data_IF_486311776527
#
_entry.id   IF_486311776527
#
_cell.length_a   1.000
_cell.length_b   1.000
_cell.length_c   1.000
_cell.angle_alpha   90.00
_cell.angle_beta   90.00
_cell.angle_gamma   90.00
#
_symmetry.space_group_name_H-M   'P 1'
#
loop_
_entity.id
_entity.type
_entity.pdbx_description
1 polymer ?
#
# COMPACT_ATOMS: atom_id res chain seq x y z
N UNK A 1 4.25 25.75 -28.82
CA UNK A 1 4.87 25.16 -30.58
C UNK A 1 3.97 23.78 -30.06
N UNK A 2 2.74 23.99 -30.80
CA UNK A 2 1.57 22.45 -30.95
C UNK A 2 2.19 21.88 -31.94
N UNK A 3 2.86 20.21 -31.32
CA UNK A 3 3.38 19.35 -32.15
C UNK A 3 2.01 18.37 -32.71
N UNK A 4 1.38 19.42 -33.90
CA UNK A 4 0.60 18.28 -34.88
C UNK A 4 0.70 17.13 -35.25
N UNK A 5 0.63 15.75 -34.73
CA UNK A 5 1.05 14.59 -35.16
C UNK A 5 0.05 14.36 -36.18
N UNK A 6 0.59 13.47 -37.20
CA UNK A 6 -0.41 13.40 -38.24
C UNK A 6 -1.00 12.12 -37.90
N UNK A 7 -2.03 12.29 -38.24
CA UNK A 7 -3.22 10.85 -38.18
C UNK A 7 -2.58 9.83 -38.36
N UNK A 8 -2.76 9.75 -39.65
CA UNK A 8 -1.72 8.42 -40.64
C UNK A 8 -0.37 8.08 -39.52
N UNK A 9 0.10 8.90 -39.35
CA UNK A 9 1.67 8.89 -38.59
C UNK A 9 1.77 8.23 -37.43
N UNK A 10 0.54 8.18 -36.49
CA UNK A 10 0.09 7.53 -35.47
C UNK A 10 -0.33 6.33 -35.49
N UNK A 11 -1.36 6.02 -36.40
CA UNK A 11 -1.96 5.22 -36.80
C UNK A 11 -0.91 3.69 -37.57
N UNK A 12 0.24 4.38 -37.74
CA UNK A 12 1.45 3.81 -38.68
C UNK A 12 1.65 3.05 -37.83
N UNK A 13 2.15 4.15 -36.54
CA UNK A 13 3.42 3.32 -35.63
C UNK A 13 2.69 2.56 -34.60
N UNK A 14 0.91 2.57 -33.78
CA UNK A 14 0.74 1.75 -33.59
C UNK A 14 0.71 0.60 -34.36
N UNK A 15 -0.11 0.76 -35.49
CA UNK A 15 -0.13 -1.06 -36.02
C UNK A 15 1.10 -1.96 -36.18
N UNK A 16 2.36 -1.17 -36.25
CA UNK A 16 3.43 -1.10 -36.27
C UNK A 16 4.29 -1.75 -34.84
N UNK A 17 3.90 -1.33 -33.83
CA UNK A 17 3.78 -1.52 -32.26
C UNK A 17 3.42 -2.69 -31.45
N UNK A 18 1.73 -3.08 -32.24
CA UNK A 18 1.11 -3.50 -31.77
C UNK A 18 1.27 -4.98 -32.85
N UNK A 19 1.80 -4.82 -34.07
CA UNK A 19 1.77 -6.20 -35.43
C UNK A 19 0.85 -6.52 -35.58
N UNK A 20 -0.40 -5.46 -35.47
CA UNK A 20 -2.08 -5.67 -36.09
C UNK A 20 -2.28 -4.49 -37.14
N UNK A 21 -3.60 -4.49 -37.56
CA UNK A 21 -4.13 -3.55 -38.42
C UNK A 21 -4.97 -2.15 -37.47
N UNK A 22 -4.86 -1.30 -37.52
CA UNK A 22 -5.62 -0.39 -37.28
C UNK A 22 -6.41 0.73 -38.16
N UNK A 23 -7.66 0.11 -38.39
CA UNK A 23 -8.85 0.96 -39.58
C UNK A 23 -9.68 2.21 -38.72
N UNK A 24 -9.78 3.23 -39.47
CA UNK A 24 -10.77 4.03 -39.41
C UNK A 24 -11.91 3.99 -40.11
N UNK A 25 -13.42 4.12 -39.25
CA UNK A 25 -14.03 3.58 -39.70
C UNK A 25 -15.33 4.91 -39.95
N UNK A 26 -16.17 5.20 -40.59
CA UNK A 26 -17.20 6.02 -40.49
C UNK A 26 -18.37 5.50 -39.73
N UNK A 27 -19.23 6.70 -39.26
CA UNK A 27 -20.53 6.20 -38.90
C UNK A 27 -21.34 4.88 -39.56
N UNK A 28 -21.63 4.73 -40.68
CA UNK A 28 -21.72 4.12 -41.43
C UNK A 28 -21.42 2.65 -41.82
N UNK A 29 -20.05 2.59 -41.12
CA UNK A 29 -19.25 1.30 -41.30
C UNK A 29 -18.55 1.36 -42.85
N UNK A 30 -18.35 2.30 -43.23
CA UNK A 30 -17.48 2.21 -44.31
C UNK A 30 -15.91 3.03 -44.25
N UNK A 31 -14.95 1.88 -44.71
CA UNK A 31 -13.63 2.52 -44.14
C UNK A 31 -13.24 3.59 -44.56
N UNK A 32 -12.50 4.36 -43.80
CA UNK A 32 -11.98 5.50 -44.36
C UNK A 32 -10.30 5.92 -44.32
N UNK A 33 -9.80 5.39 -43.51
CA UNK A 33 -8.35 4.65 -43.48
C UNK A 33 -8.14 3.82 -42.83
N UNK A 34 -6.99 3.14 -43.47
CA UNK A 34 -6.72 1.95 -42.90
C UNK A 34 -4.70 2.05 -42.75
N UNK A 35 -4.04 1.21 -41.49
CA UNK A 35 -2.51 0.81 -41.83
C UNK A 35 -2.75 -0.59 -41.02
N UNK A 36 -2.05 -0.57 -41.65
CA UNK A 36 -1.55 -2.50 -41.53
C UNK A 36 0.02 -2.86 -41.52
N UNK A 37 0.62 -3.35 -40.14
CA UNK A 37 1.71 -3.71 -40.02
C UNK A 37 1.57 -5.28 -41.03
N UNK A 38 0.71 -6.22 -40.85
CA UNK A 38 1.00 -7.56 -41.81
C UNK A 38 0.34 -7.13 -43.22
N UNK A 39 1.46 -7.19 -43.27
CA UNK A 39 1.45 -7.22 -45.75
C UNK A 39 1.16 -8.53 -45.99
N UNK A 40 1.09 -9.42 -45.02
CA UNK A 40 1.14 -10.79 -45.94
C UNK A 40 -0.25 -11.08 -45.69
N UNK A 41 -1.10 -10.17 -44.80
CA UNK A 41 -2.63 -10.65 -45.05
C UNK A 41 -3.52 -9.21 -45.55
N UNK A 42 -4.66 -9.08 -45.72
CA UNK A 42 -5.81 -8.82 -46.71
C UNK A 42 -6.36 -7.86 -45.05
N UNK A 43 -6.71 -6.64 -45.08
CA UNK A 43 -7.60 -5.64 -44.06
C UNK A 43 -8.92 -6.73 -43.78
N UNK A 44 -9.47 -7.39 -44.89
CA UNK A 44 -10.87 -8.25 -44.98
C UNK A 44 -10.39 -9.11 -44.39
N UNK A 45 -9.01 -9.94 -44.41
CA UNK A 45 -9.09 -10.89 -43.47
C UNK A 45 -8.91 -11.43 -41.98
N UNK A 46 -7.88 -9.85 -41.71
CA UNK A 46 -7.87 -9.07 -40.25
C UNK A 46 -9.13 -8.48 -39.70
N UNK A 47 -9.96 -7.82 -40.29
CA UNK A 47 -11.41 -7.38 -39.92
C UNK A 47 -12.34 -7.36 -40.64
N UNK A 48 -13.12 -8.71 -40.72
CA UNK A 48 -13.76 -8.66 -41.54
C UNK A 48 -15.38 -8.51 -41.67
N UNK A 49 -15.90 -8.12 -42.50
CA UNK A 49 -17.32 -7.20 -42.50
C UNK A 49 -17.86 -7.50 -41.42
N UNK A 50 -18.56 -8.82 -41.46
CA UNK A 50 -19.12 -9.27 -40.08
C UNK A 50 -18.91 -9.08 -38.56
N UNK A 51 -18.07 -8.63 -39.00
CA UNK A 51 -17.25 -8.35 -37.12
C UNK A 51 -17.26 -6.57 -36.57
N UNK A 52 -17.38 -6.02 -38.19
CA UNK A 52 -16.97 -4.27 -37.71
C UNK A 52 -18.23 -3.78 -37.58
N UNK A 53 -19.72 -3.95 -37.90
CA UNK A 53 -21.33 -3.55 -37.62
C UNK A 53 -21.53 -4.09 -35.84
N UNK A 54 -21.08 -5.45 -35.56
CA UNK A 54 -21.48 -5.64 -34.29
C UNK A 54 -20.83 -4.94 -33.38
N UNK A 55 -19.27 -5.00 -33.53
CA UNK A 55 -18.58 -3.92 -33.02
C UNK A 55 -18.82 -2.89 -32.46
N UNK A 56 -19.31 -2.02 -33.76
CA UNK A 56 -19.70 -0.65 -33.58
C UNK A 56 -20.97 -0.60 -33.00
N UNK A 57 -21.59 -1.61 -33.31
CA UNK A 57 -23.49 -1.23 -32.59
C UNK A 57 -22.83 -1.43 -31.29
N UNK A 58 -22.51 -2.46 -30.22
CA UNK A 58 -22.23 -2.28 -29.03
C UNK A 58 -21.57 -1.14 -28.38
N UNK A 59 -21.07 -0.06 -29.31
CA UNK A 59 -20.41 1.04 -28.43
C UNK A 59 -20.80 1.97 -28.05
N UNK A 60 -22.01 1.73 -27.43
CA UNK A 60 -23.01 2.82 -26.73
C UNK A 60 -22.47 3.59 -25.79
N UNK A 61 -21.01 3.60 -25.07
CA UNK A 61 -20.32 4.67 -24.43
C UNK A 61 -19.09 5.29 -25.15
N UNK A 62 -18.69 6.58 -24.36
CA UNK A 62 -18.07 7.27 -25.02
C UNK A 62 -16.37 6.66 -24.94
N UNK A 63 -16.15 6.01 -24.19
CA UNK A 63 -14.51 4.93 -23.91
C UNK A 63 -14.26 4.06 -24.73
N UNK A 64 -12.73 3.83 -25.25
CA UNK A 64 -12.45 3.17 -25.83
C UNK A 64 -13.15 1.02 -25.39
N UNK A 65 -13.47 0.72 -25.88
CA UNK A 65 -14.02 -0.72 -25.59
C UNK A 65 -12.93 -1.58 -26.28
N UNK A 66 -12.88 -2.64 -25.34
CA UNK A 66 -11.93 -4.07 -25.65
C UNK A 66 -13.33 -5.20 -26.10
N UNK A 67 -12.99 -6.19 -26.82
CA UNK A 67 -14.19 -6.74 -26.82
C UNK A 67 -13.32 -8.22 -27.64
N UNK A 68 -13.64 -9.65 -26.38
CA UNK A 68 -13.01 -10.46 -27.00
C UNK A 68 -14.05 -11.31 -27.99
N UNK A 69 -12.98 -12.03 -28.76
CA UNK A 69 -13.72 -12.75 -30.06
C UNK A 69 -13.83 -14.08 -29.76
N UNK A 70 -12.59 -15.06 -29.31
CA UNK A 70 -12.54 -15.93 -29.43
C UNK A 70 -10.88 -16.09 -27.97
N UNK A 71 -11.43 -16.82 -27.04
CA UNK A 71 -10.23 -16.56 -26.09
C UNK A 71 -9.97 -15.68 -25.70
N UNK A 72 -8.35 -15.78 -25.64
CA UNK A 72 -7.51 -14.27 -25.80
C UNK A 72 -7.76 -13.37 -26.50
N UNK A 73 -8.22 -13.72 -28.46
CA UNK A 73 -8.54 -12.68 -29.25
C UNK A 73 -9.32 -11.67 -29.23
N UNK A 74 -8.50 -10.90 -28.90
CA UNK A 74 -9.36 -9.23 -28.14
C UNK A 74 -9.15 -8.33 -30.24
N UNK A 75 -10.70 -7.57 -30.14
CA UNK A 75 -10.18 -6.38 -30.74
C UNK A 75 -10.73 -4.88 -29.99
N UNK A 76 -10.60 -3.95 -30.44
CA UNK A 76 -10.71 -2.83 -29.47
C UNK A 76 -11.43 -1.72 -30.33
N UNK A 77 -12.62 -0.92 -29.89
CA UNK A 77 -12.68 0.31 -30.95
C UNK A 77 -12.95 1.60 -30.24
N UNK A 78 -12.35 2.51 -30.41
CA UNK A 78 -11.94 3.80 -29.87
C UNK A 78 -13.04 4.67 -31.08
N UNK A 79 -13.70 5.41 -29.83
CA UNK A 79 -14.51 6.82 -30.59
C UNK A 79 -13.78 7.66 -30.53
N UNK A 80 -14.11 7.86 -31.99
CA UNK A 80 -13.57 9.16 -32.47
C UNK A 80 -14.20 10.20 -33.21
N UNK A 81 -14.94 11.43 -32.51
CA UNK A 81 -16.09 12.11 -33.45
C UNK A 81 -17.06 11.13 -33.81
N UNK A 82 -17.44 11.32 -34.68
CA UNK A 82 -18.56 10.08 -35.52
C UNK A 82 -18.16 9.35 -36.21
N UNK A 83 -16.80 8.88 -35.95
CA UNK A 83 -16.15 7.67 -36.76
C UNK A 83 -15.46 6.53 -35.50
N UNK A 84 -14.82 5.51 -35.73
CA UNK A 84 -14.41 4.78 -34.93
C UNK A 84 -13.27 4.46 -35.34
N UNK A 85 -11.98 3.93 -34.22
CA UNK A 85 -10.84 3.33 -34.79
C UNK A 85 -11.17 1.77 -34.50
N UNK A 86 -10.99 0.78 -35.27
CA UNK A 86 -10.70 -0.37 -34.47
C UNK A 86 -9.70 -1.25 -34.86
N UNK A 87 -8.87 -1.80 -33.66
CA UNK A 87 -7.92 -2.12 -33.66
C UNK A 87 -7.68 -3.28 -33.37
N UNK A 88 -6.92 -4.55 -34.05
CA UNK A 88 -7.06 -6.02 -34.16
C UNK A 88 -6.68 -6.44 -35.19
N UNK A 89 -6.54 -8.03 -35.12
CA UNK A 89 -6.26 -9.11 -33.83
C UNK A 89 -5.37 -8.96 -33.33
N UNK A 90 -5.32 -8.53 -31.70
CA UNK A 90 -4.50 -9.30 -31.32
C UNK A 90 -4.42 -10.31 -29.92
N UNK A 91 -3.67 -10.55 -29.20
CA UNK A 91 -3.54 -11.68 -28.20
C UNK A 91 -3.29 -11.04 -27.03
N UNK A 92 -3.67 -11.27 -25.47
CA UNK A 92 -3.53 -10.64 -24.52
C UNK A 92 -2.10 -11.87 -24.14
N UNK A 93 -1.51 -11.46 -23.04
CA UNK A 93 -0.74 -12.68 -23.11
C UNK A 93 -1.14 -12.63 -21.37
N UNK A 94 -1.72 -12.31 -20.34
CA UNK A 94 -2.86 -12.78 -19.20
C UNK A 94 -4.17 -13.27 -19.93
N UNK A 95 -4.65 -14.25 -19.55
CA UNK A 95 -5.93 -14.73 -19.52
C UNK A 95 -6.89 -13.77 -18.75
N UNK A 96 -7.84 -13.04 -19.62
CA UNK A 96 -8.16 -11.79 -19.35
C UNK A 96 -9.76 -11.62 -19.07
N UNK A 97 -10.28 -11.43 -18.48
CA UNK A 97 -12.19 -11.33 -18.59
C UNK A 97 -12.52 -10.30 -18.74
N UNK A 98 -12.94 -10.19 -20.65
CA UNK A 98 -13.74 -9.50 -21.04
C UNK A 98 -15.14 -9.16 -20.45
N UNK A 99 -15.78 -8.67 -20.48
CA UNK A 99 -17.30 -8.37 -20.02
C UNK A 99 -17.71 -8.53 -21.86
N UNK A 100 -17.21 -7.51 -22.57
CA UNK A 100 -17.40 -8.27 -23.66
C UNK A 100 -17.06 -9.19 -24.17
N UNK A 101 -17.99 -10.12 -25.06
CA UNK A 101 -17.52 -10.82 -25.49
C UNK A 101 -18.58 -11.38 -27.02
N UNK A 102 -18.21 -11.84 -28.09
CA UNK A 102 -18.92 -11.59 -29.40
C UNK A 102 -18.85 -13.34 -29.87
N UNK A 103 -19.66 -14.10 -28.77
CA UNK A 103 -19.71 -15.45 -28.62
C UNK A 103 -20.30 -16.05 -29.81
N UNK A 104 -21.34 -15.83 -30.60
CA UNK A 104 -22.12 -15.93 -31.56
C UNK A 104 -21.63 -15.99 -32.96
N UNK A 105 -20.43 -15.50 -33.34
CA UNK A 105 -19.89 -14.94 -34.56
C UNK A 105 -18.73 -16.17 -34.96
N UNK A 106 -18.83 -16.75 -36.55
CA UNK A 106 -18.16 -17.62 -37.35
C UNK A 106 -16.31 -17.18 -36.62
N UNK A 107 -15.78 -18.13 -36.46
CA UNK A 107 -14.60 -17.91 -36.17
C UNK A 107 -13.65 -17.39 -37.32
N UNK A 108 -12.91 -15.81 -36.86
CA UNK A 108 -12.25 -15.37 -38.24
C UNK A 108 -11.07 -16.38 -38.77
N UNK A 109 -11.20 -16.42 -40.33
CA UNK A 109 -10.18 -17.22 -40.07
C UNK A 109 -8.75 -16.96 -39.93
N UNK A 110 -8.71 -15.80 -38.84
CA UNK A 110 -7.37 -15.10 -38.35
C UNK A 110 -7.09 -16.27 -37.24
N UNK A 111 -7.67 -17.41 -37.24
CA UNK A 111 -7.17 -18.53 -36.22
C UNK A 111 -6.28 -19.09 -36.77
N UNK A 112 -5.64 -18.97 -38.21
CA UNK A 112 -4.01 -19.19 -38.02
C UNK A 112 -3.30 -18.47 -38.15
N UNK A 113 -3.44 -17.62 -37.80
CA UNK A 113 -2.59 -16.43 -38.11
C UNK A 113 -1.83 -16.43 -37.36
N UNK A 114 -0.36 -16.34 -36.84
CA UNK A 114 0.29 -16.13 -35.58
C UNK A 114 0.31 -14.48 -35.05
N UNK A 115 -0.88 -14.45 -34.46
CA UNK A 115 -0.85 -13.20 -33.59
C UNK A 115 -0.07 -12.72 -32.77
N UNK A 116 0.48 -10.91 -32.88
CA UNK A 116 1.44 -10.83 -31.76
C UNK A 116 -0.08 -11.06 -30.34
N UNK A 117 1.15 -10.99 -29.01
CA UNK A 117 0.78 -11.01 -27.53
C UNK A 117 1.65 -10.03 -27.38
N UNK A 118 0.12 -9.17 -26.87
CA UNK A 118 0.39 -7.98 -25.72
C UNK A 118 0.14 -7.83 -24.51
N UNK A 119 0.87 -6.89 -23.84
CA UNK A 119 0.40 -7.11 -22.28
C UNK A 119 -0.80 -6.05 -22.18
N UNK A 120 -1.57 -6.16 -21.19
CA UNK A 120 -3.09 -5.50 -20.93
C UNK A 120 -2.29 -4.53 -20.85
N UNK A 121 -1.82 -3.78 -20.04
CA UNK A 121 -1.08 -2.29 -19.44
C UNK A 121 -0.81 -1.31 -20.95
N UNK A 122 -0.01 -1.95 -21.54
CA UNK A 122 0.64 -1.30 -22.86
C UNK A 122 -0.72 -1.25 -23.61
N UNK A 123 -1.60 -2.22 -23.87
CA UNK A 123 -2.22 -2.29 -24.71
C UNK A 123 -3.59 -1.17 -24.42
N UNK A 124 -4.27 -0.71 -23.35
CA UNK A 124 -4.65 0.00 -22.46
C UNK A 124 -4.26 1.80 -22.58
N UNK A 125 -2.72 1.84 -22.85
CA UNK A 125 -1.96 3.02 -22.72
C UNK A 125 -2.00 3.57 -24.04
N UNK A 126 -2.27 2.64 -25.23
CA UNK A 126 -2.33 2.55 -26.83
C UNK A 126 -3.50 3.30 -26.95
N UNK A 127 -4.97 2.52 -26.63
CA UNK A 127 -6.35 2.86 -26.86
C UNK A 127 -6.34 4.66 -26.30
N UNK A 128 -6.00 4.82 -24.64
CA UNK A 128 -5.50 6.43 -24.38
C UNK A 128 -5.43 7.06 -25.09
N UNK A 129 -4.19 6.84 -25.83
CA UNK A 129 -3.14 7.51 -27.17
C UNK A 129 -4.44 7.79 -27.87
N UNK A 130 -5.31 7.28 -28.36
CA UNK A 130 -5.74 7.62 -29.91
C UNK A 130 -6.72 7.82 -29.28
N UNK A 131 -7.53 7.29 -27.93
CA UNK A 131 -8.68 8.39 -27.52
C UNK A 131 -8.61 10.18 -26.93
N UNK A 132 -7.17 10.35 -26.95
CA UNK A 132 -7.12 11.77 -26.39
C UNK A 132 -6.45 12.24 -27.28
N UNK A 133 -6.16 11.97 -28.78
CA UNK A 133 -5.40 12.68 -30.26
C UNK A 133 -6.05 14.06 -30.26
N UNK A 134 -7.49 14.36 -30.09
CA UNK A 134 -7.66 15.77 -30.34
C UNK A 134 -8.37 16.32 -28.60
N UNK A 135 -8.76 16.06 -27.88
CA UNK A 135 -9.15 16.50 -26.97
C UNK A 135 -8.02 16.08 -25.64
N UNK A 136 -7.98 16.85 -24.25
CA UNK A 136 -7.61 16.27 -23.27
C UNK A 136 -8.63 15.94 -22.86
N UNK A 137 -8.97 14.66 -22.47
CA UNK A 137 -9.82 14.31 -21.45
C UNK A 137 -9.44 13.67 -20.05
N UNK A 138 -10.27 13.75 -18.80
CA UNK A 138 -9.70 13.41 -17.69
C UNK A 138 -9.38 11.86 -17.45
N UNK A 139 -10.61 11.07 -18.66
CA UNK A 139 -10.20 9.37 -18.40
C UNK A 139 -8.64 9.03 -18.37
N UNK A 140 -8.32 8.51 -17.21
CA UNK A 140 -7.39 7.33 -17.57
C UNK A 140 -7.15 5.68 -17.29
N UNK A 141 -6.19 4.95 -17.72
CA UNK A 141 -6.09 3.45 -17.53
C UNK A 141 -7.30 2.98 -16.52
N UNK A 142 -7.46 3.76 -15.30
CA UNK A 142 -8.54 2.89 -14.43
C UNK A 142 -9.67 3.05 -15.14
N UNK A 143 -10.07 4.25 -15.70
CA UNK A 143 -12.02 4.32 -16.37
C UNK A 143 -11.99 3.10 -17.33
N UNK A 144 -10.78 3.19 -18.09
CA UNK A 144 -11.11 1.94 -19.68
C UNK A 144 -11.05 0.95 -18.44
N UNK A 145 -10.30 0.41 -17.42
CA UNK A 145 -10.24 -0.90 -17.25
C UNK A 145 -11.24 -1.28 -16.35
N UNK A 146 -12.02 -0.35 -15.37
CA UNK A 146 -13.16 -0.65 -14.96
C UNK A 146 -14.53 -0.36 -16.35
N UNK A 147 -14.67 0.34 -17.02
CA UNK A 147 -15.25 0.37 -18.44
C UNK A 147 -15.46 -0.92 -18.78
N UNK A 148 -14.58 -1.92 -18.90
CA UNK A 148 -14.29 -2.85 -19.37
C UNK A 148 -14.38 -3.57 -18.91
N UNK A 149 -14.48 -3.99 -17.60
CA UNK A 149 -14.20 -4.76 -16.49
C UNK A 149 -13.74 -6.05 -16.71
N UNK A 150 -12.36 -5.71 -17.01
CA UNK A 150 -10.97 -6.28 -17.30
C UNK A 150 -10.76 -7.21 -15.79
N UNK A 151 -10.97 -8.08 -15.84
CA UNK A 151 -10.65 -9.21 -14.53
C UNK A 151 -9.63 -10.23 -15.05
N UNK A 152 -8.23 -9.90 -14.20
CA UNK A 152 -7.12 -11.09 -15.06
C UNK A 152 -7.65 -12.48 -14.27
N UNK A 153 -6.78 -13.45 -15.02
CA UNK A 153 -7.05 -14.84 -14.79
C UNK A 153 -7.07 -15.25 -13.04
N UNK A 154 -5.90 -14.27 -12.81
CA UNK A 154 -5.24 -14.41 -10.58
C UNK A 154 -6.83 -13.92 -9.90
N UNK A 155 -7.16 -12.83 -10.27
CA UNK A 155 -8.57 -12.40 -9.69
C UNK A 155 -10.04 -13.28 -9.43
N UNK A 156 -9.92 -14.09 -11.07
CA UNK A 156 -11.04 -15.03 -10.98
C UNK A 156 -10.58 -16.30 -10.61
N UNK A 157 -9.25 -17.00 -10.51
CA UNK A 157 -8.82 -17.65 -9.39
C UNK A 157 -8.72 -17.79 -7.71
N UNK A 158 -8.98 -16.35 -7.45
CA UNK A 158 -8.83 -16.00 -6.53
C UNK A 158 -10.37 -16.18 -6.07
N UNK A 159 -11.34 -15.44 -6.79
CA UNK A 159 -12.80 -15.84 -6.73
C UNK A 159 -13.21 -17.24 -6.32
N UNK A 160 -12.53 -18.08 -7.67
CA UNK A 160 -12.59 -19.59 -7.25
C UNK A 160 -12.47 -20.05 -5.75
N UNK A 161 -11.28 -20.24 -5.47
CA UNK A 161 -11.08 -20.13 -4.49
C UNK A 161 -11.52 -19.63 -3.24
N UNK A 162 -11.90 -18.66 -3.32
CA UNK A 162 -12.89 -17.90 -1.92
C UNK A 162 -14.29 -18.95 -2.00
N UNK A 163 -14.98 -18.90 -3.14
CA UNK A 163 -15.90 -19.72 -3.14
C UNK A 163 -15.84 -21.37 -3.19
N UNK A 164 -14.40 -22.18 -2.92
CA UNK A 164 -13.98 -23.65 -2.45
C UNK A 164 -14.03 -23.24 -1.23
N UNK A 165 -13.56 -22.59 -0.69
CA UNK A 165 -13.00 -22.48 0.50
C UNK A 165 -14.15 -22.10 1.87
N UNK A 166 -14.88 -21.45 1.63
CA UNK A 166 -16.42 -20.95 1.86
C UNK A 166 -17.24 -22.52 2.04
N UNK A 167 -17.67 -23.09 0.88
CA UNK A 167 -17.98 -24.08 0.72
C UNK A 167 -16.98 -25.20 1.81
N UNK A 168 -15.93 -25.78 1.48
CA UNK A 168 -15.31 -26.28 2.45
C UNK A 168 -15.67 -25.90 4.23
N UNK A 169 -15.46 -25.07 4.07
CA UNK A 169 -15.79 -24.43 5.58
C UNK A 169 -17.24 -24.60 6.27
N UNK A 170 -18.26 -24.21 5.23
CA UNK A 170 -19.83 -24.23 5.79
C UNK A 170 -19.73 -25.70 5.71
N UNK A 171 -19.38 -27.21 4.89
CA UNK A 171 -19.41 -28.19 4.96
C UNK A 171 -19.08 -29.05 6.44
N UNK A 172 -17.63 -28.31 6.62
CA UNK A 172 -17.02 -28.86 7.94
C UNK A 172 -17.20 -28.49 9.18
N UNK A 173 -18.36 -27.84 9.26
CA UNK A 173 -18.70 -26.69 10.34
C UNK A 173 -17.55 -26.11 11.38
N UNK A 174 -16.78 -25.15 10.60
CA UNK A 174 -15.10 -24.96 10.92
C UNK A 174 -15.25 -23.61 10.52
N UNK A 175 -15.98 -22.38 11.67
CA UNK A 175 -16.18 -21.14 11.79
C UNK A 175 -14.85 -20.70 12.03
N UNK A 176 -14.34 -18.98 11.56
CA UNK A 176 -13.16 -18.62 11.87
C UNK A 176 -13.55 -18.16 13.62
N UNK A 177 -12.28 -17.72 13.82
CA UNK A 177 -12.05 -17.37 15.10
C UNK A 177 -13.00 -15.97 15.31
N UNK A 178 -13.85 -16.26 16.48
CA UNK A 178 -14.60 -14.82 16.95
C UNK A 178 -14.11 -13.76 16.46
N UNK A 179 -14.95 -12.70 15.78
CA UNK A 179 -13.83 -11.52 15.61
C UNK A 179 -14.26 -10.31 16.83
N UNK A 180 -15.15 -10.91 17.98
CA UNK A 180 -15.28 -10.29 19.52
C UNK A 180 -14.04 -10.38 20.15
N UNK A 181 -13.36 -11.77 20.13
CA UNK A 181 -12.26 -12.12 20.73
C UNK A 181 -11.41 -11.16 20.17
N UNK A 182 -10.68 -11.27 18.69
CA UNK A 182 -9.50 -10.17 18.03
C UNK A 182 -9.91 -8.96 18.53
N UNK A 183 -11.33 -8.13 18.94
CA UNK A 183 -11.87 -6.74 19.11
C UNK A 183 -11.69 -6.95 20.64
N UNK A 184 -11.51 -7.77 21.51
CA UNK A 184 -10.93 -7.41 23.04
C UNK A 184 -10.00 -7.50 23.06
N UNK A 185 -8.71 -8.42 22.57
CA UNK A 185 -7.48 -8.55 22.38
C UNK A 185 -6.98 -7.06 21.82
N UNK A 186 -7.24 -6.61 20.78
CA UNK A 186 -7.02 -5.46 20.18
C UNK A 186 -7.08 -3.43 21.19
N UNK A 187 -8.87 -4.13 21.79
CA UNK A 187 -9.11 -3.30 22.64
C UNK A 187 -8.30 -3.47 24.18
N UNK A 188 -7.45 -4.05 24.32
CA UNK A 188 -6.84 -4.14 25.76
C UNK A 188 -5.22 -3.76 25.64
N UNK A 189 -4.61 -4.03 23.95
CA UNK A 189 -3.63 -3.20 23.52
C UNK A 189 -3.91 -1.39 23.55
N UNK A 190 -4.89 -1.24 22.97
CA UNK A 190 -5.20 0.09 22.89
C UNK A 190 -5.28 0.50 24.38
N UNK A 191 -6.03 0.07 25.05
CA UNK A 191 -6.51 0.59 26.45
C UNK A 191 -4.64 0.71 27.12
N UNK A 192 -3.75 -0.53 27.27
CA UNK A 192 -2.33 -0.95 27.90
C UNK A 192 -2.96 -1.67 28.90
N UNK A 193 -4.07 -2.48 28.85
CA UNK A 193 -4.49 -3.17 29.79
C UNK A 193 -4.07 -4.88 29.93
N UNK A 194 -2.79 -5.01 30.29
CA UNK A 194 -1.40 -5.80 30.53
C UNK A 194 -3.14 -7.40 30.83
N UNK A 195 -3.45 -7.17 31.90
CA UNK A 195 -4.59 -7.68 32.38
C UNK A 195 -5.55 -8.58 31.65
N UNK A 196 -6.24 -7.80 30.64
CA UNK A 196 -7.44 -8.00 30.18
C UNK A 196 -6.34 -8.54 28.61
N UNK A 197 -5.35 -8.15 28.24
CA UNK A 197 -4.61 -9.02 26.97
C UNK A 197 -4.24 -10.40 27.99
N UNK A 198 -3.78 -10.68 29.08
CA UNK A 198 -3.73 -11.80 29.21
C UNK A 198 -5.19 -12.87 29.15
N UNK A 199 -5.85 -12.31 29.75
CA UNK A 199 -6.96 -13.02 29.47
C UNK A 199 -8.14 -13.21 28.18
N UNK A 200 -8.03 -12.10 26.97
CA UNK A 200 -8.29 -12.28 25.88
C UNK A 200 -7.50 -13.55 25.74
N UNK A 201 -6.27 -13.36 25.41
CA UNK A 201 -4.70 -14.58 25.09
C UNK A 201 -5.17 -16.05 25.57
N UNK A 202 -5.62 -15.72 26.73
CA UNK A 202 -6.24 -17.41 27.31
C UNK A 202 -7.91 -17.48 27.42
N UNK A 203 -8.53 -16.86 26.52
CA UNK A 203 -10.13 -17.44 26.39
C UNK A 203 -10.24 -18.65 25.51
N UNK A 204 -10.55 -19.59 25.99
CA UNK A 204 -11.22 -20.73 24.95
C UNK A 204 -12.42 -20.87 23.81
N UNK A 205 -12.09 -20.30 22.75
CA UNK A 205 -13.08 -20.55 21.74
C UNK A 205 -13.28 -21.86 20.91
N UNK A 206 -14.42 -22.07 19.84
CA UNK A 206 -14.91 -22.60 18.93
C UNK A 206 -14.43 -21.64 17.25
N UNK A 207 -13.69 -22.25 17.20
CA UNK A 207 -12.97 -21.47 15.57
C UNK A 207 -11.61 -21.80 15.33
N UNK A 208 -11.33 -21.93 13.82
CA UNK A 208 -9.88 -21.88 13.23
C UNK A 208 -9.35 -20.74 12.73
N UNK A 209 -7.53 -20.76 12.69
CA UNK A 209 -7.28 -19.66 11.84
C UNK A 209 -7.00 -19.96 10.58
N UNK A 210 -7.42 -19.20 9.99
CA UNK A 210 -7.09 -19.28 8.23
C UNK A 210 -5.70 -19.28 7.68
N UNK A 211 -6.25 -20.53 7.02
CA UNK A 211 -4.84 -21.04 5.88
C UNK A 211 -4.46 -20.43 4.91
N UNK A 212 -3.06 -19.33 5.73
CA UNK A 212 -2.56 -18.01 4.90
C UNK A 212 -1.52 -19.47 4.09
N UNK A 213 -0.77 -19.96 4.36
CA UNK A 213 -0.45 -20.36 3.57
C UNK A 213 0.46 -22.30 3.80
N UNK A 214 0.40 -23.25 2.64
CA UNK A 214 0.02 -24.54 3.16
C UNK A 214 1.66 -24.60 4.17
N UNK A 215 2.80 -24.41 3.59
CA UNK A 215 4.26 -24.63 4.43
C UNK A 215 3.81 -23.91 6.29
N UNK A 216 3.95 -24.93 7.32
CA UNK A 216 3.42 -24.64 8.33
C UNK A 216 4.36 -23.32 9.04
N UNK A 217 5.57 -23.09 8.54
CA UNK A 217 6.39 -22.12 8.99
C UNK A 217 6.24 -20.50 8.63
N UNK A 218 5.83 -20.97 7.15
CA UNK A 218 5.39 -19.52 6.72
C UNK A 218 3.95 -19.16 6.86
N UNK A 219 3.09 -19.79 7.15
CA UNK A 219 1.50 -20.39 8.07
C UNK A 219 1.88 -18.91 9.27
N UNK A 220 2.72 -19.41 9.73
CA UNK A 220 2.78 -19.38 11.13
C UNK A 220 3.30 -17.33 11.23
N UNK A 221 4.42 -17.87 10.48
CA UNK A 221 5.38 -16.01 10.10
C UNK A 221 4.20 -15.15 9.26
N UNK A 222 3.08 -15.70 8.50
CA UNK A 222 1.93 -14.69 7.75
C UNK A 222 1.26 -14.24 8.83
N UNK A 223 1.07 -14.97 10.12
CA UNK A 223 -0.69 -15.04 11.20
C UNK A 223 0.59 -14.11 12.17
N UNK A 224 1.67 -14.22 11.98
CA UNK A 224 2.76 -13.49 13.51
C UNK A 224 2.72 -11.82 12.78
N UNK A 225 2.70 -11.50 11.84
CA UNK A 225 2.97 -10.17 10.98
C UNK A 225 1.63 -9.55 10.73
N UNK A 226 0.46 -10.54 10.46
CA UNK A 226 -0.84 -9.46 10.72
C UNK A 226 -1.32 -9.38 12.23
N UNK A 227 -0.88 -10.48 13.16
CA UNK A 227 -0.82 -10.32 14.60
C UNK A 227 -0.40 -8.44 15.34
N UNK A 228 1.05 -8.82 14.48
CA UNK A 228 2.36 -7.48 15.29
C UNK A 228 1.54 -6.10 14.74
N UNK A 229 1.09 -6.22 13.35
CA UNK A 229 0.43 -5.10 12.14
C UNK A 229 -0.70 -4.52 13.22
N UNK A 230 -1.78 -5.31 13.33
CA UNK A 230 -2.81 -5.32 14.27
C UNK A 230 -2.64 -4.61 15.83
N UNK A 231 -1.85 -5.24 16.09
CA UNK A 231 -1.29 -4.53 17.34
C UNK A 231 -0.77 -3.27 17.15
N UNK A 232 0.02 -2.93 16.20
CA UNK A 232 0.80 -1.80 16.18
C UNK A 232 -0.44 -0.42 15.72
N UNK A 233 -1.44 -1.12 15.15
CA UNK A 233 -2.81 0.51 14.91
C UNK A 233 -3.05 0.41 16.32
N UNK A 234 -3.56 -0.84 16.74
CA UNK A 234 -4.54 -0.42 18.30
C UNK A 234 -3.64 0.46 19.44
N UNK A 235 -2.02 0.16 19.50
CA UNK A 235 -1.38 0.88 20.45
C UNK A 235 -1.40 2.71 20.24
N UNK A 236 -1.23 2.66 18.20
CA UNK A 236 -1.22 3.77 17.84
C UNK A 236 -2.92 4.41 18.37
N UNK A 237 -3.66 3.74 18.61
CA UNK A 237 -5.15 4.64 18.67
C UNK A 237 -5.17 4.63 20.75
N UNK A 238 -4.55 3.96 21.22
CA UNK A 238 -3.69 4.21 22.41
C UNK A 238 -3.41 5.79 22.54
N UNK A 239 -2.67 5.74 21.58
CA UNK A 239 -1.78 7.48 21.83
C UNK A 239 -0.08 6.92 21.46
N UNK A 240 -0.11 5.79 21.29
CA UNK A 240 1.46 5.90 20.83
C UNK A 240 2.04 6.62 19.43
N UNK A 241 3.25 7.13 19.20
CA UNK A 241 3.65 7.88 18.23
C UNK A 241 3.47 6.83 16.98
N UNK A 242 2.90 7.38 15.89
CA UNK A 242 2.75 6.04 14.43
C UNK A 242 4.30 5.57 14.32
N UNK A 243 5.09 6.22 14.93
CA UNK A 243 6.97 6.44 14.30
C UNK A 243 7.37 5.04 14.88
N UNK A 244 7.28 5.46 16.39
CA UNK A 244 7.55 4.13 17.00
C UNK A 244 6.77 3.33 16.83
N UNK A 245 5.56 3.19 16.81
CA UNK A 245 4.40 1.52 16.45
C UNK A 245 4.97 0.99 14.97
N UNK A 246 5.65 1.77 13.98
CA UNK A 246 5.67 1.20 12.90
C UNK A 246 7.64 0.73 12.74
N UNK A 247 8.58 1.67 13.27
CA UNK A 247 10.22 1.19 13.69
C UNK A 247 9.65 0.05 14.71
N UNK A 248 8.90 -0.29 15.53
CA UNK A 248 8.77 -1.23 16.57
C UNK A 248 7.95 -2.61 15.61
N UNK A 249 7.11 -2.23 14.85
CA UNK A 249 6.54 -3.40 13.95
C UNK A 249 7.64 -4.14 13.15
N UNK A 250 8.42 -2.77 12.11
CA UNK A 250 9.63 -3.24 11.28
C UNK A 250 10.35 -4.37 12.16
N UNK A 251 11.44 -4.29 13.22
CA UNK A 251 12.35 -4.33 13.73
C UNK A 251 11.65 -6.30 14.48
N UNK A 252 10.47 -6.32 14.94
CA UNK A 252 9.88 -7.81 15.00
C UNK A 252 9.39 -8.70 13.85
N UNK A 253 9.08 -7.60 12.73
CA UNK A 253 9.01 -8.79 11.52
C UNK A 253 10.14 -8.96 11.02
N UNK A 254 11.43 -8.79 10.82
CA UNK A 254 12.42 -8.88 10.22
C UNK A 254 13.16 -9.94 11.63
N UNK A 255 12.38 -10.19 12.93
CA UNK A 255 12.86 -10.89 13.35
C UNK A 255 12.06 -12.58 13.19
N UNK A 256 10.97 -12.25 12.87
CA UNK A 256 10.07 -13.14 12.68
C UNK A 256 10.41 -13.82 11.12
N UNK A 257 11.27 -12.80 10.29
CA UNK A 257 11.60 -13.63 8.67
C UNK A 257 13.02 -14.75 9.03
N UNK A 258 13.38 -14.18 10.17
CA UNK A 258 14.88 -14.96 10.38
C UNK A 258 14.14 -16.49 11.46
N UNK A 259 13.04 -16.23 11.84
CA UNK A 259 12.19 -17.95 12.61
C UNK A 259 12.70 -19.13 11.85
N UNK A 260 12.90 -19.89 12.37
CA UNK A 260 13.14 -21.16 11.56
C UNK A 260 12.01 -22.34 12.43
N UNK A 261 11.45 -21.93 13.13
CA UNK A 261 10.12 -22.88 13.40
C UNK A 261 8.78 -22.24 13.90
N UNK A 262 7.66 -22.40 13.55
CA UNK A 262 6.76 -21.98 14.02
C UNK A 262 6.49 -21.42 15.29
N UNK A 263 6.66 -22.13 16.47
CA UNK A 263 6.98 -21.87 18.03
C UNK A 263 6.86 -20.27 18.05
N UNK A 264 8.45 -20.12 17.15
CA UNK A 264 9.40 -18.84 17.66
C UNK A 264 8.86 -17.81 16.86
N UNK A 265 7.76 -18.05 15.74
CA UNK A 265 7.34 -16.79 14.57
C UNK A 265 6.16 -16.16 16.42
N UNK A 266 5.40 -16.99 16.28
CA UNK A 266 4.45 -16.94 17.14
C UNK A 266 4.46 -16.41 18.42
N UNK A 267 5.62 -16.50 19.38
CA UNK A 267 6.74 -16.25 20.44
C UNK A 267 6.70 -14.70 19.85
N UNK A 268 7.20 -14.56 19.41
CA UNK A 268 7.57 -13.35 18.81
C UNK A 268 6.85 -12.40 18.72
N UNK A 269 5.47 -12.67 18.19
CA UNK A 269 4.43 -12.11 17.69
C UNK A 269 3.32 -11.92 19.28
N UNK A 270 3.62 -12.84 20.34
CA UNK A 270 2.87 -12.55 21.40
C UNK A 270 3.48 -11.31 22.27
N UNK A 271 4.72 -11.45 22.23
CA UNK A 271 5.67 -10.66 22.81
C UNK A 271 5.52 -9.19 22.56
N UNK A 272 5.48 -9.09 21.54
CA UNK A 272 5.33 -7.80 20.81
C UNK A 272 3.97 -6.79 20.77
N UNK A 273 2.51 -7.95 21.17
CA UNK A 273 1.62 -7.50 21.79
C UNK A 273 1.65 -7.06 23.25
N UNK A 274 2.31 -7.56 23.97
CA UNK A 274 2.74 -7.16 25.65
C UNK A 274 3.55 -6.00 25.47
N UNK A 275 4.17 -5.91 24.52
CA UNK A 275 5.67 -4.67 24.38
C UNK A 275 4.14 -3.35 24.32
N UNK A 276 3.69 -3.35 23.22
CA UNK A 276 2.84 -2.62 22.79
C UNK A 276 1.86 -2.27 23.90
N UNK A 277 1.66 -3.05 24.59
CA UNK A 277 0.28 -2.71 25.51
C UNK A 277 1.26 -2.40 26.90
N UNK A 278 2.48 -2.63 27.12
CA UNK A 278 2.99 -1.65 28.15
C UNK A 278 3.64 -0.27 27.96
N UNK A 279 3.78 -0.24 26.39
CA UNK A 279 3.87 1.09 26.03
C UNK A 279 2.82 1.68 26.08
N UNK A 280 1.95 1.56 25.54
CA UNK A 280 0.42 2.48 26.13
C UNK A 280 0.04 3.00 27.78
N UNK A 281 0.28 1.40 27.90
CA UNK A 281 0.16 1.46 29.55
C UNK A 281 1.09 3.25 30.33
N UNK A 282 2.32 2.72 30.14
CA UNK A 282 3.35 3.66 30.65
C UNK A 282 2.62 5.03 30.26
N UNK A 283 2.21 5.25 29.02
CA UNK A 283 2.02 6.70 28.24
C UNK A 283 0.73 7.21 28.86
N UNK A 284 -0.18 6.07 29.45
CA UNK A 284 -1.59 6.71 29.87
C UNK A 284 -1.39 6.81 31.67
N UNK A 285 -0.28 6.21 32.08
CA UNK A 285 0.19 6.75 33.50
C UNK A 285 1.26 8.36 33.81
N UNK A 286 2.03 7.90 32.85
CA UNK A 286 2.72 9.63 32.80
C UNK A 286 1.44 10.38 32.31
N UNK A 287 0.04 10.46 31.64
CA UNK A 287 -1.14 11.24 31.53
C UNK A 287 -2.09 11.22 33.01
N UNK A 288 -1.83 10.26 33.72
CA UNK A 288 -2.65 10.28 34.86
C UNK A 288 -2.71 11.53 35.97
N UNK A 289 -3.85 12.41 36.08
CA UNK A 289 -3.65 13.55 36.94
C UNK A 289 -3.35 15.14 36.02
N UNK A 290 -3.13 14.99 34.51
CA UNK A 290 -3.12 16.09 33.68
C UNK A 290 -4.42 15.67 32.99
N UNK A 291 -5.21 17.35 32.93
CA UNK A 291 -6.76 17.25 32.21
C UNK A 291 -6.54 16.48 30.93
N UNK A 292 -7.43 16.12 30.89
CA UNK A 292 -7.91 15.22 29.39
C UNK A 292 -8.17 16.16 28.48
N UNK A 293 -6.66 16.93 27.58
CA UNK A 293 -7.54 18.19 26.61
C UNK A 293 -7.59 17.61 25.33
N UNK A 294 -8.25 17.97 24.70
CA UNK A 294 -8.69 17.76 23.31
C UNK A 294 -7.54 17.86 22.26
N UNK A 295 -7.66 16.30 21.64
CA UNK A 295 -6.17 16.49 21.08
C UNK A 295 -5.77 17.15 19.61
N UNK A 296 -4.86 17.98 19.99
CA UNK A 296 -4.75 18.97 18.73
C UNK A 296 -4.00 18.85 18.10
N UNK A 297 -4.49 18.64 16.65
CA UNK A 297 -3.91 18.61 15.46
C UNK A 297 -2.27 19.40 15.17
N UNK A 298 -1.97 19.87 15.63
CA UNK A 298 -1.07 20.81 15.10
C UNK A 298 0.22 20.57 16.28
N UNK A 299 -0.58 20.06 17.94
CA UNK A 299 0.67 19.10 18.89
C UNK A 299 0.98 18.01 18.48
N UNK A 300 0.23 17.36 17.81
CA UNK A 300 0.40 15.89 17.35
C UNK A 300 1.36 15.89 16.08
N UNK A 301 1.15 16.89 14.68
CA UNK A 301 2.23 17.26 14.11
C UNK A 301 3.57 17.43 14.50
N UNK A 302 3.70 18.83 15.72
CA UNK A 302 4.58 18.68 16.05
C UNK A 302 5.41 17.88 16.49
N UNK A 303 5.02 17.10 17.45
CA UNK A 303 5.60 15.47 18.05
C UNK A 303 6.17 14.72 17.26
N UNK A 304 5.42 14.15 16.33
CA UNK A 304 5.36 13.73 14.64
C UNK A 304 7.09 14.34 14.46
N UNK A 305 7.01 15.41 14.08
CA UNK A 305 8.35 16.18 13.68
C UNK A 305 9.45 16.16 14.09
N UNK A 306 8.97 16.39 15.83
CA UNK A 306 10.46 16.34 16.52
C UNK A 306 10.98 14.77 16.58
N UNK A 307 10.00 13.78 16.74
CA UNK A 307 10.85 12.21 16.69
C UNK A 307 10.97 12.27 15.30
N UNK A 308 11.09 12.79 14.41
CA UNK A 308 11.27 11.94 12.96
C UNK A 308 12.64 12.54 12.41
N UNK A 309 12.98 13.86 13.70
CA UNK A 309 14.10 14.90 13.62
C UNK A 309 14.69 15.27 14.51
N UNK A 310 14.88 14.00 15.44
CA UNK A 310 16.01 14.42 16.74
C UNK A 310 17.16 14.35 16.32
N UNK A 311 17.96 13.70 15.22
CA UNK A 311 18.91 14.13 14.97
C UNK A 311 19.32 15.42 14.66
N UNK A 312 18.44 15.98 14.49
CA UNK A 312 18.95 17.54 13.81
C UNK A 312 19.16 18.87 14.80
N UNK A 313 19.37 19.56 14.44
CA UNK A 313 19.32 21.00 15.66
C UNK A 313 18.17 21.37 15.88
N UNK A 314 17.17 20.86 16.43
CA UNK A 314 15.96 21.54 16.13
C UNK A 314 15.75 22.63 17.66
N UNK A 315 15.21 23.74 16.99
CA UNK A 315 14.40 25.05 17.71
C UNK A 315 13.42 25.33 17.34
N UNK A 316 12.52 26.57 17.95
CA UNK A 316 11.25 26.63 17.86
C UNK A 316 10.93 26.87 16.30
N UNK A 317 11.98 27.94 15.94
CA UNK A 317 11.81 28.32 14.91
C UNK A 317 11.82 27.42 13.93
N UNK A 318 12.89 27.03 13.61
CA UNK A 318 12.95 25.79 12.52
C UNK A 318 11.47 25.17 12.58
N UNK A 319 11.31 24.41 13.82
CA UNK A 319 10.28 23.67 13.99
C UNK A 319 8.28 24.65 13.29
N UNK A 320 8.23 25.61 13.91
CA UNK A 320 7.25 26.81 13.24
C UNK A 320 7.27 27.02 11.59
N UNK A 321 8.43 26.83 10.95
CA UNK A 321 8.65 26.77 9.60
C UNK A 321 8.15 25.90 8.88
N UNK A 322 8.78 24.43 9.95
CA UNK A 322 8.44 23.39 9.20
C UNK A 322 7.21 22.79 9.16
N UNK A 323 6.04 23.37 10.30
CA UNK A 323 4.92 23.27 10.22
C UNK A 323 4.09 24.24 9.76
N UNK A 324 4.24 25.40 9.13
CA UNK A 324 3.73 26.43 8.43
C UNK A 324 2.91 26.83 9.87
N UNK A 325 3.36 27.59 11.42
CA UNK A 325 2.82 28.05 12.37
C UNK A 325 3.58 29.45 12.81
N UNK A 326 3.03 30.22 13.44
CA UNK A 326 3.83 30.47 14.09
C UNK A 326 4.69 30.26 15.31
N UNK A 327 6.00 30.84 15.28
CA UNK A 327 6.51 30.64 16.17
C UNK A 327 6.03 30.62 17.97
N UNK A 328 5.76 31.72 18.48
CA UNK A 328 5.41 31.69 19.46
C UNK A 328 4.07 31.35 19.65
N UNK A 329 2.91 31.46 18.74
CA UNK A 329 1.58 30.64 18.84
C UNK A 329 1.80 29.21 19.21
N UNK A 330 2.43 28.71 18.32
CA UNK A 330 3.02 27.01 18.78
C UNK A 330 3.40 27.45 19.89
N UNK A 331 4.52 28.11 20.48
CA UNK A 331 5.21 27.81 21.72
C UNK A 331 4.12 27.61 22.82
N UNK A 332 3.24 28.89 22.99
CA UNK A 332 1.90 28.92 24.09
C UNK A 332 1.39 27.70 23.73
N UNK A 333 0.71 27.20 22.64
CA UNK A 333 -0.23 26.36 22.21
C UNK A 333 0.42 25.19 22.66
N UNK A 334 1.86 24.79 22.30
CA UNK A 334 2.50 23.86 23.11
C UNK A 334 2.64 23.56 24.59
N UNK A 335 2.55 24.48 25.16
CA UNK A 335 3.11 24.74 26.66
C UNK A 335 1.38 24.93 27.18
N UNK A 336 0.31 25.10 26.65
CA UNK A 336 -1.03 25.12 27.04
C UNK A 336 -1.39 23.18 26.88
N UNK A 337 -1.09 22.67 26.38
CA UNK A 337 -1.33 21.45 25.50
C UNK A 337 -0.69 20.23 26.81
N UNK A 338 1.17 20.50 26.92
CA UNK A 338 1.92 19.69 27.19
C UNK A 338 1.89 19.94 28.90
N UNK A 339 2.24 21.51 29.29
CA UNK A 339 2.53 21.63 30.53
C UNK A 339 3.78 21.69 30.88
N UNK A 340 4.59 22.16 29.48
CA UNK A 340 6.12 22.47 29.25
C UNK A 340 6.40 22.75 28.17
N UNK A 341 7.79 23.44 28.29
CA UNK A 341 8.33 24.42 27.09
C UNK A 341 8.13 23.45 25.91
N UNK A 342 8.08 24.08 24.76
CA UNK A 342 8.62 22.65 23.46
C UNK A 342 10.35 22.37 23.84
N UNK A 343 11.51 22.97 23.97
CA UNK A 343 12.32 23.16 24.15
C UNK A 343 12.85 22.10 25.06
N UNK A 344 11.52 22.05 26.46
CA UNK A 344 12.51 21.18 27.53
C UNK A 344 11.82 19.66 26.77
N UNK A 345 10.63 19.91 25.79
CA UNK A 345 10.00 18.38 25.60
C UNK A 345 11.12 17.61 24.54
N UNK A 346 11.46 18.86 23.59
CA UNK A 346 13.02 18.36 22.62
C UNK A 346 14.35 17.78 23.39
N UNK A 347 14.29 18.14 24.26
CA UNK A 347 15.58 18.20 25.43
C UNK A 347 15.73 16.30 25.80
N UNK A 348 14.10 16.36 26.71
CA UNK A 348 13.48 15.23 27.04
C UNK A 348 13.60 13.60 26.35
N UNK A 349 12.70 13.89 25.00
CA UNK A 349 12.66 13.14 24.09
C UNK A 349 14.34 12.46 23.56
N UNK A 350 15.45 13.19 23.41
CA UNK A 350 16.49 13.33 23.30
C UNK A 350 17.39 12.55 23.99
N UNK A 351 16.93 12.36 25.53
CA UNK A 351 17.47 12.12 26.39
C UNK A 351 16.52 10.44 26.65
N UNK A 352 15.54 10.30 26.59
CA UNK A 352 14.97 8.97 25.76
C UNK A 352 15.76 8.32 25.21
N UNK A 353 16.08 9.00 23.93
CA UNK A 353 16.56 8.30 22.71
C UNK A 353 17.91 8.23 22.78
N UNK A 354 18.48 8.93 23.86
CA UNK A 354 20.54 8.52 24.79
C UNK A 354 19.93 7.11 25.08
N UNK A 355 18.75 7.12 26.03
CA UNK A 355 18.93 5.83 27.17
C UNK A 355 19.00 4.72 26.45
N UNK A 356 18.00 4.95 25.39
CA UNK A 356 17.85 3.30 24.11
C UNK A 356 19.50 3.02 23.98
N UNK A 357 20.04 4.28 23.03
CA UNK A 357 21.03 3.67 22.69
C UNK A 357 22.24 3.46 23.37
N UNK A 358 22.10 4.20 24.52
CA UNK A 358 23.15 3.47 25.75
C UNK A 358 22.82 2.11 26.21
N UNK A 359 21.36 1.51 25.98
CA UNK A 359 21.18 0.30 26.58
C UNK A 359 21.20 -0.81 25.13
N UNK A 360 20.74 -0.12 24.39
CA UNK A 360 20.99 -1.32 22.87
C UNK A 360 21.63 -1.22 22.23
N UNK A 361 23.25 -0.42 22.35
CA UNK A 361 24.16 0.03 21.27
C UNK A 361 24.45 0.01 22.06
N UNK A 362 25.63 -0.31 20.75
CA UNK A 362 28.01 -0.14 21.24
C UNK A 362 27.95 1.35 20.91
N UNK A 363 27.17 2.13 20.29
CA UNK A 363 27.69 4.05 20.20
C UNK A 363 28.64 4.41 20.85
N UNK A 364 29.53 4.67 21.04
CA UNK A 364 30.05 6.40 21.62
C UNK A 364 29.83 6.89 22.51
N UNK A 365 29.85 7.59 23.42
CA UNK A 365 29.17 8.69 24.05
C UNK A 365 29.41 9.72 23.07
N UNK A 366 30.66 10.00 22.46
CA UNK A 366 30.70 11.17 21.00
C UNK A 366 29.72 10.97 20.20
N UNK A 367 29.35 9.54 19.87
CA UNK A 367 28.40 9.20 18.46
C UNK A 367 27.31 9.27 18.82
N UNK A 368 26.76 9.01 20.17
CA UNK A 368 25.68 9.53 20.60
C UNK A 368 25.32 10.82 20.44
N UNK A 369 26.03 11.61 21.51
CA UNK A 369 25.62 13.22 21.27
C UNK A 369 26.07 13.67 19.71
N UNK A 370 26.44 12.92 19.19
CA UNK A 370 26.57 14.02 17.54
C UNK A 370 25.45 13.60 17.05
N UNK A 371 24.88 12.23 16.86
CA UNK A 371 23.82 11.40 16.02
C UNK A 371 22.59 12.60 16.94
N UNK A 372 22.61 12.60 18.12
CA UNK A 372 21.31 13.66 18.86
C UNK A 372 21.31 14.84 19.19
N UNK A 373 22.60 15.63 18.02
CA UNK A 373 22.46 16.96 17.37
C UNK A 373 23.07 17.99 18.62
N UNK A 374 23.75 17.10 19.73
CA UNK A 374 24.24 18.02 20.76
C UNK A 374 25.77 18.81 20.39
N UNK A 375 25.98 19.55 20.86
CA UNK A 375 27.07 20.58 20.97
C UNK A 375 28.82 19.45 21.13
N UNK A 376 28.75 18.77 21.88
CA UNK A 376 29.17 18.13 22.38
C UNK A 376 28.89 16.75 23.55
N UNK A 377 29.89 15.73 23.64
CA UNK A 377 29.77 14.42 24.69
C UNK A 377 29.20 15.28 26.31
N UNK A 378 29.83 16.56 26.48
CA UNK A 378 30.25 16.77 27.75
C UNK A 378 28.77 17.54 28.29
N UNK A 379 28.00 18.09 26.71
CA UNK A 379 27.11 18.97 26.91
C UNK A 379 25.50 17.60 27.30
N UNK A 380 26.29 17.08 26.14
CA UNK A 380 25.22 15.35 26.36
C UNK A 380 25.16 15.06 27.98
N UNK A 381 26.46 14.75 28.09
CA UNK A 381 26.28 14.17 29.85
C UNK A 381 26.05 15.09 30.48
N UNK A 382 25.94 16.57 30.91
CA UNK A 382 25.49 17.32 31.62
C UNK A 382 24.13 17.42 31.83
N UNK A 383 23.25 17.41 30.52
CA UNK A 383 22.00 17.38 30.54
C UNK A 383 21.10 15.55 30.86
N UNK A 384 22.11 15.09 29.90
CA UNK A 384 21.59 13.39 30.83
C UNK A 384 21.54 12.99 32.72
N UNK A 385 22.75 13.79 32.60
CA UNK A 385 22.69 13.48 34.73
C UNK A 385 22.00 14.40 34.89
N UNK A 386 21.34 15.98 34.74
CA UNK A 386 20.64 16.96 34.97
C UNK A 386 19.19 15.98 35.13
N UNK A 387 18.65 15.31 33.98
CA UNK A 387 17.52 14.59 34.44
C UNK A 387 17.23 12.93 34.72
N UNK A 388 18.23 12.37 34.42
CA UNK A 388 17.93 10.75 34.75
C UNK A 388 18.83 10.46 36.10
N UNK A 389 19.88 11.58 36.52
CA UNK A 389 20.73 11.63 37.73
C UNK A 389 21.52 10.61 37.87
N UNK A 390 21.94 10.29 36.77
CA UNK A 390 22.71 9.49 36.66
C UNK A 390 23.97 9.90 35.77
N UNK A 391 25.12 9.41 35.11
CA UNK A 391 26.14 9.84 34.24
C UNK A 391 25.79 8.28 32.94
N UNK A 392 26.37 9.43 31.97
CA UNK A 392 26.63 8.19 30.85
C UNK A 392 26.90 6.73 30.77
N UNK A 393 28.14 6.28 31.41
CA UNK A 393 28.58 5.86 31.94
C UNK A 393 27.55 5.01 33.03
N UNK A 394 27.62 5.62 34.55
CA UNK A 394 27.12 4.94 34.88
C UNK A 394 25.50 3.83 34.46
N UNK A 395 24.69 4.86 33.65
CA UNK A 395 23.74 4.18 32.69
C UNK A 395 24.00 3.09 32.42
N UNK A 396 24.77 3.41 31.04
CA UNK A 396 25.59 2.38 30.28
C UNK A 396 25.87 1.05 30.79
N UNK A 397 26.48 1.05 32.50
CA UNK A 397 26.74 -0.24 32.79
C UNK A 397 25.89 -1.14 33.79
N UNK A 398 24.95 -0.42 34.27
CA UNK A 398 23.25 -0.47 34.80
C UNK A 398 22.13 -1.51 33.78
N UNK A 399 22.17 -1.02 32.40
CA UNK A 399 21.52 -1.21 31.73
C UNK A 399 21.64 -1.58 30.83
N UNK A 400 22.83 -1.23 29.78
CA UNK A 400 23.31 -2.01 28.90
C UNK A 400 23.54 -3.31 28.83
N UNK A 401 23.10 -4.35 27.35
CA UNK A 401 22.80 -5.62 26.97
C UNK A 401 24.64 -5.96 27.03
N UNK A 402 25.20 -6.83 27.91
CA UNK A 402 26.34 -7.16 27.34
C UNK A 402 26.25 -8.31 26.16
N UNK A 403 26.96 -7.19 25.00
CA UNK A 403 27.03 -8.25 23.88
C UNK A 403 27.97 -9.30 23.98
N UNK A 404 28.06 -10.55 24.88
CA UNK A 404 28.49 -11.61 24.80
C UNK A 404 28.96 -12.54 23.18
#
# INVERSE_FOLDING_TARGET
MKITMNEMSLMNYISHYLHTCICRYDGSCGLVSSCCARKDFSISALQPEYLIKPLITESSTPLPRIVSVDGNMIYSIVPFQNDFYMIGPNILQDTVHLNHRLCDLPRPETARIPLYECELSDYVRILLLLYHLREEKPEGETDIIQENCLESAMTQNIRKAYTEMTFERNETDQPHNPYDQEFREQKSIENGNIAELRESLAEDYIGSIGTLAKDPLRQAKNHAIVLITLASRSAIRGGLSHEIAFSFSDSYIQKIEECRNPTSAMQLARDAEFHYTAMVHELKEQQKGKPVREKNPHIRRCKNYIYSHLHDKLTVQSLATALDINANYLSELFRKYEGITLSRYILHEKIERAKNLLTYSDYSYIEIATYLGFSSQSHLGAQFKKITGSTLRQYRSRHGTENG
#
